data_IF_941067956094
#
_entry.id   IF_941067956094
#
_cell.length_a   1.000
_cell.length_b   1.000
_cell.length_c   1.000
_cell.angle_alpha   90.00
_cell.angle_beta   90.00
_cell.angle_gamma   90.00
#
_symmetry.space_group_name_H-M   'P 1'
#
loop_
_entity.id
_entity.type
_entity.pdbx_description
1 polymer ?
#
# COMPACT_ATOMS: atom_id res chain seq x y z
N UNK A 1 -25.82 -37.45 3.84
CA UNK A 1 -24.84 -37.49 1.92
C UNK A 1 -24.28 -36.27 2.38
N UNK A 2 -25.11 -34.70 2.57
CA UNK A 2 -23.83 -33.35 2.55
C UNK A 2 -22.82 -33.28 3.20
N UNK A 3 -22.98 -34.18 5.00
CA UNK A 3 -21.93 -34.02 5.65
C UNK A 3 -20.74 -35.04 4.58
N UNK A 4 -20.63 -35.71 4.36
CA UNK A 4 -19.71 -36.83 3.74
C UNK A 4 -18.98 -36.38 2.73
N UNK A 5 -20.45 -35.37 1.97
CA UNK A 5 -20.07 -34.50 0.64
C UNK A 5 -18.93 -33.22 1.19
N UNK A 6 -19.24 -32.44 2.05
CA UNK A 6 -17.76 -31.31 2.67
C UNK A 6 -16.98 -31.98 3.36
N UNK A 7 -16.75 -32.91 4.40
CA UNK A 7 -15.57 -33.98 4.26
C UNK A 7 -14.59 -34.11 3.16
N UNK A 8 -15.52 -34.97 2.29
CA UNK A 8 -14.70 -35.11 1.37
C UNK A 8 -13.76 -33.87 0.09
N UNK A 9 -14.68 -32.78 0.28
CA UNK A 9 -14.04 -31.84 -0.85
C UNK A 9 -12.84 -31.04 0.19
N UNK A 10 -13.46 -30.99 1.51
CA UNK A 10 -12.19 -30.71 2.65
C UNK A 10 -10.51 -31.42 2.86
N UNK A 11 -11.09 -32.93 2.34
CA UNK A 11 -9.85 -33.81 1.55
C UNK A 11 -9.31 -33.26 0.08
N UNK A 12 -9.97 -32.76 -0.48
CA UNK A 12 -9.71 -32.76 -1.63
C UNK A 12 -8.58 -31.19 -1.56
N UNK A 13 -9.09 -30.41 -0.68
CA UNK A 13 -8.26 -29.04 -0.65
C UNK A 13 -6.88 -29.86 0.55
N UNK A 14 -6.86 -30.46 1.19
CA UNK A 14 -5.44 -31.06 1.61
C UNK A 14 -4.91 -31.74 0.72
N UNK A 15 -4.87 -32.41 -0.15
CA UNK A 15 -4.51 -33.03 -1.36
C UNK A 15 -3.99 -31.94 -2.50
N UNK A 16 -4.93 -30.86 -2.72
CA UNK A 16 -4.37 -29.29 -3.29
C UNK A 16 -3.55 -28.45 -3.00
N UNK A 17 -3.50 -28.00 -1.71
CA UNK A 17 -2.99 -27.31 -0.43
C UNK A 17 -1.58 -27.81 0.00
N UNK A 18 -1.37 -29.34 -0.30
CA UNK A 18 -0.65 -30.18 0.54
C UNK A 18 -0.70 -30.26 2.34
N UNK A 19 -1.51 -29.90 3.35
CA UNK A 19 -1.74 -30.49 4.25
C UNK A 19 -2.54 -31.24 4.46
N UNK A 20 -2.06 -31.83 5.58
CA UNK A 20 -3.24 -32.77 6.41
C UNK A 20 -4.47 -32.69 6.35
N UNK A 21 -5.81 -33.24 6.24
CA UNK A 21 -7.06 -32.45 6.99
C UNK A 21 -7.00 -33.04 8.04
N UNK A 22 -6.56 -34.61 8.44
CA UNK A 22 -6.68 -35.07 10.01
C UNK A 22 -6.06 -34.08 11.04
N UNK A 23 -5.13 -33.38 10.49
CA UNK A 23 -4.22 -32.52 11.79
C UNK A 23 -4.73 -30.98 11.81
N UNK A 24 -5.52 -30.57 11.08
CA UNK A 24 -6.33 -28.73 10.77
C UNK A 24 -7.84 -29.26 11.05
N UNK A 25 -8.38 -28.73 11.92
CA UNK A 25 -10.16 -29.03 11.61
C UNK A 25 -10.27 -27.77 10.66
N UNK A 26 -11.39 -28.30 10.25
CA UNK A 26 -12.42 -27.14 8.81
C UNK A 26 -12.83 -25.36 9.56
N UNK A 27 -12.85 -25.93 10.39
CA UNK A 27 -13.04 -24.33 11.71
C UNK A 27 -11.69 -23.44 11.43
N UNK A 28 -10.36 -23.78 12.10
CA UNK A 28 -9.22 -23.15 12.02
C UNK A 28 -8.83 -23.09 10.68
N UNK A 29 -9.10 -23.97 9.42
CA UNK A 29 -8.57 -23.74 8.29
C UNK A 29 -9.06 -22.22 7.29
N UNK A 30 -10.83 -22.42 7.99
CA UNK A 30 -11.23 -21.33 7.16
C UNK A 30 -11.29 -19.88 7.70
N UNK A 31 -10.93 -20.39 9.16
CA UNK A 31 -10.09 -19.05 10.26
C UNK A 31 -9.62 -18.48 9.86
N UNK A 32 -8.63 -19.29 9.69
CA UNK A 32 -6.80 -18.48 9.34
C UNK A 32 -7.03 -17.91 7.57
N UNK A 33 -7.85 -18.79 7.03
CA UNK A 33 -7.93 -17.95 5.40
C UNK A 33 -8.97 -16.67 5.62
N UNK A 34 -9.84 -16.69 6.33
CA UNK A 34 -10.47 -15.63 6.43
C UNK A 34 -9.71 -14.13 6.96
N UNK A 35 -8.56 -14.52 8.07
CA UNK A 35 -8.20 -13.89 8.37
C UNK A 35 -7.42 -13.38 7.74
N UNK A 36 -6.15 -14.28 6.93
CA UNK A 36 -5.68 -13.88 5.96
C UNK A 36 -6.41 -13.28 4.98
N UNK A 37 -7.63 -13.09 4.31
CA UNK A 37 -8.43 -12.39 3.65
C UNK A 37 -9.00 -10.74 4.03
N UNK A 38 -8.75 -11.30 5.31
CA UNK A 38 -9.19 -9.58 6.04
C UNK A 38 -7.67 -8.69 5.98
N UNK A 39 -6.30 -9.55 6.72
CA UNK A 39 -5.06 -8.84 6.23
C UNK A 39 -5.10 -8.40 4.96
N UNK A 40 -4.76 -8.70 3.90
CA UNK A 40 -4.98 -8.98 2.89
C UNK A 40 -5.68 -7.20 2.41
N UNK A 41 -6.80 -7.36 2.54
CA UNK A 41 -7.51 -6.36 1.73
C UNK A 41 -7.29 -4.97 2.91
N UNK A 42 -6.60 -5.09 4.20
CA UNK A 42 -6.41 -4.10 5.20
C UNK A 42 -5.14 -3.46 4.43
N UNK A 43 -3.93 -4.63 4.11
CA UNK A 43 -2.97 -4.34 3.72
C UNK A 43 -3.05 -3.27 2.15
N UNK A 44 -4.03 -4.02 1.09
CA UNK A 44 -4.54 -3.19 -0.15
C UNK A 44 -4.70 -1.62 0.03
N UNK A 45 -5.86 -1.46 1.28
CA UNK A 45 -5.96 0.25 2.01
C UNK A 45 -4.58 0.75 2.52
N UNK A 46 -3.69 0.21 3.39
CA UNK A 46 -2.73 0.76 3.95
C UNK A 46 -1.68 1.29 2.38
N UNK A 47 -1.62 0.27 1.54
CA UNK A 47 -0.61 0.68 0.54
C UNK A 47 -1.07 1.84 -0.34
N UNK A 48 -3.06 1.86 -0.88
CA UNK A 48 -2.92 3.21 -0.99
C UNK A 48 -2.55 4.24 -0.08
N UNK A 49 -3.31 4.53 0.83
CA UNK A 49 -2.73 5.47 1.73
C UNK A 49 -1.63 6.29 1.82
N UNK A 50 -0.26 4.63 1.68
CA UNK A 50 1.06 5.28 1.23
C UNK A 50 0.75 6.38 0.22
N UNK A 51 0.97 5.41 -0.86
CA UNK A 51 1.08 6.15 -1.94
C UNK A 51 0.40 7.41 -2.38
N UNK A 52 -1.18 7.42 -1.47
CA UNK A 52 -1.46 9.05 -1.65
C UNK A 52 -0.66 10.51 -0.65
N UNK A 53 -0.28 9.44 0.33
CA UNK A 53 0.57 10.49 1.22
C UNK A 53 1.87 11.10 0.54
N UNK A 54 2.52 9.40 0.03
CA UNK A 54 3.93 10.07 -0.75
C UNK A 54 3.54 11.10 -1.78
N UNK A 55 2.89 10.69 -2.41
CA UNK A 55 2.26 11.72 -3.78
C UNK A 55 2.35 13.20 -2.92
N UNK A 56 1.35 13.05 -2.09
CA UNK A 56 1.01 14.19 -1.40
C UNK A 56 2.37 15.20 -0.82
N UNK A 57 3.76 14.67 -0.15
CA UNK A 57 4.88 15.43 0.57
C UNK A 57 5.86 15.62 -1.02
N UNK A 58 5.37 14.74 -2.28
CA UNK A 58 6.55 15.05 -3.25
C UNK A 58 5.64 16.28 -4.08
N UNK A 59 4.79 16.75 -4.31
CA UNK A 59 4.17 17.72 -4.46
C UNK A 59 4.44 18.93 -3.85
N UNK A 60 4.48 18.88 -2.44
CA UNK A 60 4.48 19.71 -1.18
C UNK A 60 6.17 20.33 -1.48
N UNK A 61 6.94 18.92 -1.71
CA UNK A 61 8.30 19.23 -1.54
C UNK A 61 8.56 20.12 -3.05
N UNK A 62 8.08 19.68 -3.81
CA UNK A 62 8.32 20.17 -5.46
C UNK A 62 8.24 21.71 -5.63
N UNK A 63 6.75 22.01 -4.64
CA UNK A 63 6.40 23.32 -4.93
C UNK A 63 6.82 23.98 -3.93
N UNK A 64 7.94 23.69 -2.82
CA UNK A 64 8.34 24.47 -1.85
C UNK A 64 9.81 24.65 -2.66
N UNK A 65 10.11 24.02 -3.44
CA UNK A 65 11.80 23.89 -3.96
C UNK A 65 11.73 25.36 -5.19
N UNK A 66 9.91 25.07 -6.22
CA UNK A 66 10.14 25.98 -7.24
C UNK A 66 9.80 27.28 -6.38
N UNK A 67 9.43 27.55 -5.41
CA UNK A 67 8.78 28.91 -4.69
C UNK A 67 10.50 29.45 -4.58
N UNK A 68 11.21 28.75 -3.81
CA UNK A 68 12.78 29.20 -3.45
C UNK A 68 13.68 29.18 -4.71
N UNK A 69 13.49 28.54 -5.62
CA UNK A 69 13.64 29.18 -7.28
C UNK A 69 13.72 30.18 -7.27
N UNK A 70 12.53 30.80 -7.45
CA UNK A 70 11.68 31.98 -8.24
C UNK A 70 12.13 33.00 -7.66
N UNK A 71 11.78 32.82 -6.34
CA UNK A 71 12.77 33.80 -5.10
C UNK A 71 13.77 34.07 -5.30
N UNK A 72 14.97 33.43 -5.17
CA UNK A 72 16.24 33.60 -5.44
C UNK A 72 16.49 34.46 -6.99
N UNK A 73 15.92 33.44 -7.93
CA UNK A 73 15.52 34.37 -9.30
C UNK A 73 15.21 36.00 -9.51
N UNK A 74 14.34 35.86 -8.48
CA UNK A 74 13.85 37.29 -8.04
C UNK A 74 14.54 38.58 -7.77
N UNK A 75 15.70 37.90 -6.74
CA UNK A 75 16.08 38.26 -5.91
C UNK A 75 17.63 38.97 -6.75
N UNK A 76 18.09 37.59 -7.38
CA UNK A 76 19.32 38.13 -8.17
C UNK A 76 18.69 39.21 -9.69
N UNK A 77 17.63 38.98 -10.38
CA UNK A 77 17.35 40.33 -11.31
C UNK A 77 17.07 41.74 -10.86
N UNK A 78 16.94 41.62 -9.10
CA UNK A 78 16.42 42.78 -8.44
C UNK A 78 18.20 43.54 -8.59
N UNK A 79 19.13 42.54 -7.91
CA UNK A 79 21.14 43.07 -7.80
C UNK A 79 21.35 43.37 -9.02
N UNK A 80 21.75 42.93 -9.99
CA UNK A 80 21.99 43.29 -11.63
C UNK A 80 21.02 44.39 -12.08
N UNK A 81 19.56 44.66 -11.84
CA UNK A 81 19.33 46.45 -11.84
C UNK A 81 20.13 46.83 -11.25
N UNK A 82 20.23 47.16 -9.79
CA UNK A 82 20.66 48.07 -9.27
C UNK A 82 22.26 48.61 -9.83
N UNK A 83 23.07 47.34 -9.45
CA UNK A 83 24.67 47.24 -10.41
C UNK A 83 24.91 48.59 -11.68
N UNK A 84 23.93 47.91 -12.90
CA UNK A 84 23.57 48.79 -13.75
C UNK A 84 23.40 50.06 -13.98
N UNK A 85 22.64 50.62 -12.52
CA UNK A 85 22.48 52.31 -12.53
C UNK A 85 23.67 52.39 -11.18
N UNK A 86 24.52 51.94 -11.15
CA UNK A 86 25.85 52.63 -10.13
C UNK A 86 27.03 52.84 -11.43
#
# INVERSE_FOLDING_TARGET
>A
MMHSNMENLFKELGQYFLFDPKKTSIEDFFMDLNNFRNMFLQAVKENQKRRETEEKMRRAKLAKEKAEKERKEKQQKREQLIDMNA
#
